data_IF_575494540698
#
_entry.id   IF_575494540698
#
_cell.length_a   1.000
_cell.length_b   1.000
_cell.length_c   1.000
_cell.angle_alpha   90.00
_cell.angle_beta   90.00
_cell.angle_gamma   90.00
#
_symmetry.space_group_name_H-M   'P 1'
#
loop_
_entity.id
_entity.type
_entity.pdbx_description
1 polymer ?
#
# COMPACT_ATOMS: atom_id res chain seq x y z
N UNK A 1 4.82 16.24 -17.67
CA UNK A 1 4.46 16.44 -16.61
C UNK A 1 3.56 14.91 -16.81
N UNK A 2 4.05 14.05 -15.66
CA UNK A 2 3.89 12.39 -15.92
C UNK A 2 2.89 12.30 -14.30
N UNK A 3 2.06 11.28 -14.32
CA UNK A 3 1.35 10.84 -13.16
C UNK A 3 2.20 9.56 -12.48
N UNK A 4 2.68 9.46 -11.23
CA UNK A 4 3.53 8.22 -10.78
C UNK A 4 2.88 7.62 -9.73
N UNK A 5 2.53 6.40 -8.98
CA UNK A 5 1.85 5.80 -7.45
C UNK A 5 2.65 6.27 -6.55
N UNK A 6 2.28 6.78 -5.14
CA UNK A 6 2.62 7.08 -4.05
C UNK A 6 2.01 5.93 -3.17
N UNK A 7 2.37 5.16 -2.83
CA UNK A 7 1.60 4.24 -1.96
C UNK A 7 1.68 4.52 -0.23
N UNK A 8 0.99 4.64 0.44
CA UNK A 8 0.51 4.61 2.15
C UNK A 8 0.07 3.49 2.90
N UNK A 9 0.82 2.79 3.99
CA UNK A 9 0.14 2.45 5.04
C UNK A 9 -0.87 3.17 5.18
N UNK A 10 -1.92 2.96 6.32
CA UNK A 10 -2.90 3.20 7.03
C UNK A 10 -2.06 4.30 8.08
N UNK A 11 -0.30 3.53 8.88
CA UNK A 11 0.52 4.52 9.61
C UNK A 11 0.42 5.53 9.22
N UNK A 12 1.40 5.26 7.87
CA UNK A 12 2.39 6.15 6.99
C UNK A 12 1.62 7.38 6.66
N UNK A 13 0.08 7.15 6.54
CA UNK A 13 -1.05 7.95 5.95
C UNK A 13 -1.39 8.75 7.26
N UNK A 14 -1.45 8.27 8.53
CA UNK A 14 -1.24 9.22 9.96
C UNK A 14 -0.51 10.27 10.19
N UNK A 15 1.28 9.45 10.14
CA UNK A 15 2.25 10.27 9.97
C UNK A 15 2.31 11.31 9.11
N UNK A 16 2.08 11.12 7.83
CA UNK A 16 2.38 12.28 6.73
C UNK A 16 0.84 12.98 7.17
N UNK A 17 -0.03 12.70 7.41
CA UNK A 17 -1.21 13.45 7.97
C UNK A 17 -1.26 14.76 9.08
N UNK A 18 -0.29 14.06 10.10
CA UNK A 18 0.30 15.12 10.74
C UNK A 18 1.21 16.00 10.50
N UNK A 19 2.32 15.83 9.69
CA UNK A 19 3.56 16.49 9.78
C UNK A 19 3.34 17.77 8.64
N UNK A 20 3.93 18.22 8.21
CA UNK A 20 4.33 19.36 7.28
C UNK A 20 3.78 19.08 5.80
N UNK A 21 3.75 17.74 5.32
CA UNK A 21 3.38 17.57 3.92
C UNK A 21 3.91 17.72 3.11
N UNK A 22 5.17 17.99 3.11
CA UNK A 22 5.97 18.49 2.17
C UNK A 22 7.67 17.90 1.64
N UNK A 23 7.26 16.42 2.18
CA UNK A 23 8.25 16.21 1.86
C UNK A 23 7.61 14.22 1.83
N UNK A 24 7.67 13.81 0.26
CA UNK A 24 7.29 12.29 0.14
C UNK A 24 8.69 11.43 0.31
N UNK A 25 8.60 10.27 0.98
CA UNK A 25 9.74 9.28 0.85
C UNK A 25 9.68 7.89 0.77
N UNK A 26 10.72 7.52 -0.04
CA UNK A 26 10.67 6.14 -0.55
C UNK A 26 12.16 5.11 0.00
N UNK A 27 12.03 3.90 -0.43
CA UNK A 27 12.81 2.90 0.07
C UNK A 27 13.74 2.86 -1.17
N UNK A 28 15.21 2.70 -0.58
CA UNK A 28 16.80 3.23 -1.60
C UNK A 28 16.37 2.03 -2.64
N UNK A 29 15.80 1.23 -2.63
CA UNK A 29 15.34 -0.05 -4.09
C UNK A 29 14.44 1.45 -4.65
N UNK A 30 14.07 1.78 -4.58
CA UNK A 30 13.23 2.93 -5.74
C UNK A 30 14.03 3.79 -6.44
N UNK A 31 15.12 3.91 -6.07
CA UNK A 31 15.96 5.19 -6.57
C UNK A 31 15.70 4.99 -7.94
N UNK A 32 15.82 4.01 -8.59
CA UNK A 32 16.08 3.90 -9.90
C UNK A 32 15.04 4.57 -10.83
N UNK A 33 13.88 4.26 -10.34
CA UNK A 33 12.63 4.93 -10.72
C UNK A 33 12.44 6.24 -10.16
N UNK A 34 12.46 6.37 -9.06
CA UNK A 34 13.06 8.20 -8.89
C UNK A 34 13.90 9.15 -9.92
N UNK A 35 15.02 8.29 -10.06
CA UNK A 35 15.82 9.49 -10.68
C UNK A 35 15.08 9.30 -12.22
N UNK A 36 13.75 8.88 -12.46
CA UNK A 36 13.03 9.52 -13.95
C UNK A 36 11.96 10.61 -13.70
N UNK A 37 12.11 10.74 -12.20
CA UNK A 37 10.94 11.78 -11.60
C UNK A 37 11.68 12.91 -11.95
N UNK A 38 10.34 14.47 -12.28
CA UNK A 38 11.18 14.99 -12.92
C UNK A 38 9.97 16.37 -11.83
N UNK A 39 10.38 17.71 -11.56
CA UNK A 39 10.32 19.02 -10.89
C UNK A 39 8.62 18.89 -11.93
N UNK A 40 7.59 19.24 -11.17
CA UNK A 40 6.31 19.33 -11.78
C UNK A 40 5.30 18.32 -12.22
N UNK A 41 6.30 17.02 -12.03
CA UNK A 41 5.58 15.59 -12.29
C UNK A 41 4.11 15.28 -10.74
N UNK A 42 3.37 14.97 -10.95
CA UNK A 42 2.49 14.53 -10.00
C UNK A 42 2.45 12.87 -9.13
N UNK A 43 2.35 12.98 -8.05
CA UNK A 43 2.27 11.76 -7.20
C UNK A 43 0.74 11.82 -7.17
N UNK A 44 -0.13 10.74 -7.54
CA UNK A 44 -1.43 9.89 -7.06
C UNK A 44 -1.27 9.18 -5.92
N UNK A 45 -1.94 10.02 -4.74
CA UNK A 45 -1.83 9.01 -3.16
C UNK A 45 -2.73 7.77 -3.51
N UNK A 46 -2.49 6.76 -2.82
CA UNK A 46 -3.08 5.72 -2.79
C UNK A 46 -2.86 5.20 -1.15
N UNK A 47 -3.84 4.97 -0.41
CA UNK A 47 -3.81 3.73 0.84
C UNK A 47 -3.98 2.88 0.60
N UNK A 48 -3.34 1.90 0.65
CA UNK A 48 -3.14 0.12 0.75
C UNK A 48 -4.21 -0.26 2.13
N UNK A 49 -4.15 -1.90 1.66
CA UNK A 49 -5.12 -2.00 3.28
C UNK A 49 -6.53 -1.57 3.29
N UNK A 50 -7.02 -0.36 3.26
CA UNK A 50 -8.03 0.59 2.64
C UNK A 50 -8.65 0.55 1.70
N UNK A 51 -7.70 0.38 0.13
CA UNK A 51 -7.83 0.13 -0.88
C UNK A 51 -8.58 1.48 -1.54
N UNK A 52 -7.61 2.93 -0.98
CA UNK A 52 -8.38 4.09 -1.30
C UNK A 52 -7.76 5.12 -1.98
N UNK A 53 -7.68 5.82 -2.84
CA UNK A 53 -7.48 7.21 -3.46
C UNK A 53 -7.47 8.19 -2.40
N UNK A 54 -6.07 8.77 -1.75
CA UNK A 54 -6.29 9.89 -0.88
C UNK A 54 -5.86 11.17 -1.42
N UNK A 55 -5.41 11.43 -1.99
CA UNK A 55 -4.89 12.76 -2.88
C UNK A 55 -3.45 12.79 -3.94
N UNK A 56 -3.10 13.81 -4.37
CA UNK A 56 -2.34 14.50 -4.95
C UNK A 56 -1.13 15.45 -4.75
N UNK A 57 0.22 14.95 -4.88
CA UNK A 57 1.23 16.00 -4.67
C UNK A 57 1.66 16.12 -6.31
N UNK A 58 2.41 17.46 -6.00
CA UNK A 58 2.66 17.87 -6.93
C UNK A 58 4.57 17.90 -6.65
N UNK A 59 5.39 17.42 -7.52
CA UNK A 59 6.91 17.39 -7.42
C UNK A 59 7.34 18.49 -7.75
N UNK A 60 8.05 19.13 -6.28
CA UNK A 60 8.75 20.41 -5.78
C UNK A 60 10.41 20.24 -6.20
N UNK A 61 10.96 19.20 -5.77
CA UNK A 61 12.48 18.98 -5.79
C UNK A 61 12.90 17.64 -6.93
N UNK A 62 14.04 17.29 -7.25
CA UNK A 62 15.21 16.05 -8.21
C UNK A 62 14.77 15.54 -6.62
N UNK A 63 14.86 14.36 -6.76
CA UNK A 63 14.85 13.07 -5.65
C UNK A 63 16.22 13.56 -5.15
N UNK A 64 16.50 13.57 -3.55
CA UNK A 64 17.28 13.44 -2.95
C UNK A 64 17.64 12.25 -1.61
N UNK A 65 18.49 12.12 -1.20
CA UNK A 65 18.97 11.05 -0.45
C UNK A 65 19.14 11.71 1.49
N UNK A 66 18.40 11.61 2.23
CA UNK A 66 18.85 11.61 3.05
C UNK A 66 17.75 10.55 4.20
N UNK A 67 18.88 10.46 5.33
CA UNK A 67 18.62 9.28 6.27
C UNK A 67 18.08 9.74 7.68
N UNK A 68 17.69 10.89 7.68
CA UNK A 68 16.92 11.45 8.82
C UNK A 68 15.43 10.55 9.06
N UNK A 69 15.34 10.36 10.36
CA UNK A 69 13.39 9.46 9.92
C UNK A 69 12.78 10.52 9.94
N UNK A 70 11.95 10.57 8.82
CA UNK A 70 9.87 10.61 8.48
C UNK A 70 9.52 9.65 8.98
N UNK A 71 7.96 10.28 9.18
CA UNK A 71 7.15 9.31 9.26
C UNK A 71 7.40 8.30 11.07
N UNK A 72 8.33 7.31 10.96
CA UNK A 72 8.28 6.21 11.59
C UNK A 72 9.44 5.62 11.61
N UNK A 73 10.33 5.74 12.42
CA UNK A 73 11.58 4.86 12.80
C UNK A 73 11.33 3.40 12.04
N UNK A 74 12.40 2.91 11.14
CA UNK A 74 11.94 1.52 10.67
C UNK A 74 13.27 0.95 10.35
N UNK A 75 13.50 -0.08 9.80
CA UNK A 75 14.76 -1.57 9.59
C UNK A 75 15.23 -0.55 8.10
N UNK A 76 14.30 -0.14 7.08
CA UNK A 76 14.12 -0.08 5.87
C UNK A 76 13.69 1.30 6.12
N UNK A 77 14.22 2.31 6.19
CA UNK A 77 14.06 3.96 6.15
C UNK A 77 13.47 4.70 4.84
N UNK A 78 12.80 5.60 4.88
CA UNK A 78 12.77 6.02 3.56
C UNK A 78 13.33 7.40 3.11
N UNK A 79 14.69 6.64 2.35
CA UNK A 79 15.41 7.25 2.43
C UNK A 79 15.90 8.35 0.89
N UNK A 80 14.90 7.63 -0.33
CA UNK A 80 15.42 8.86 -0.94
C UNK A 80 13.67 9.46 -0.78
N UNK A 81 14.00 10.88 -1.63
CA UNK A 81 13.00 11.65 -0.87
C UNK A 81 12.35 12.86 -1.99
N UNK A 82 11.55 13.51 -2.06
CA UNK A 82 11.07 14.44 -2.66
C UNK A 82 10.37 15.75 -2.23
N UNK A 83 10.81 17.12 -2.07
CA UNK A 83 9.85 17.65 -1.52
C UNK A 83 8.62 18.01 -2.47
N UNK A 84 7.86 18.37 -1.94
CA UNK A 84 6.00 18.02 -2.77
C UNK A 84 5.03 18.85 -1.82
N UNK A 85 4.42 19.23 -3.00
CA UNK A 85 3.07 20.09 -2.79
C UNK A 85 2.07 19.68 -2.89
N UNK A 86 1.13 19.02 -1.63
CA UNK A 86 -0.35 18.61 -1.84
C UNK A 86 -1.20 19.24 -2.53
N UNK A 87 -1.85 19.03 -3.63
CA UNK A 87 -2.58 19.64 -4.42
C UNK A 87 -4.06 19.59 -3.82
N UNK A 88 -3.95 17.96 -3.54
CA UNK A 88 -5.29 17.17 -2.68
C UNK A 88 -4.78 16.46 -1.45
N UNK A 89 -5.21 16.66 0.03
CA UNK A 89 -5.58 15.73 0.43
C UNK A 89 -6.29 15.13 0.87
N UNK A 90 -6.82 14.71 1.04
CA UNK A 90 -8.50 13.64 1.50
C UNK A 90 -8.37 13.04 3.15
N UNK A 91 -9.18 13.73 3.94
CA UNK A 91 -9.24 12.91 5.18
C UNK A 91 -9.82 11.56 4.99
N UNK A 92 -9.67 10.72 6.22
CA UNK A 92 -9.68 8.96 5.28
C UNK A 92 -11.58 9.41 5.14
N UNK A 93 -12.18 9.80 5.76
CA UNK A 93 -13.51 9.71 5.42
C UNK A 93 -14.31 9.86 3.77
N UNK A 94 -13.42 10.99 3.23
CA UNK A 94 -13.73 11.45 1.96
C UNK A 94 -12.74 10.62 1.07
N UNK A 95 -11.80 9.65 1.63
CA UNK A 95 -10.83 8.84 0.55
C UNK A 95 -11.72 8.10 -0.21
N UNK A 96 -11.60 8.12 -1.49
CA UNK A 96 -11.95 7.29 -2.54
C UNK A 96 -11.97 6.09 -2.68
N UNK A 97 -13.08 5.06 -2.43
CA UNK A 97 -12.66 3.66 -2.70
C UNK A 97 -12.07 3.10 -3.80
N UNK A 98 -11.37 2.58 -4.28
CA UNK A 98 -10.93 1.61 -5.71
C UNK A 98 -12.42 1.27 -6.24
N UNK A 99 -13.13 0.39 -5.56
CA UNK A 99 -14.05 0.09 -5.91
C UNK A 99 -15.69 0.68 -6.24
N UNK A 100 -15.38 1.78 -5.82
CA UNK A 100 -16.54 2.99 -6.96
C UNK A 100 -16.23 2.84 -8.47
N UNK A 101 -17.75 2.47 -8.35
CA UNK A 101 -17.76 2.30 -9.91
C UNK A 101 -17.41 3.48 -11.04
N UNK A 102 -17.60 4.52 -10.22
CA UNK A 102 -17.51 5.85 -11.36
C UNK A 102 -15.57 6.25 -11.49
N UNK A 103 -15.30 5.23 -10.40
CA UNK A 103 -13.58 5.11 -10.62
C UNK A 103 -13.15 3.73 -11.07
N UNK A 104 -13.61 2.52 -10.75
CA UNK A 104 -13.48 1.66 -11.83
C UNK A 104 -13.91 1.27 -12.87
N UNK A 105 -14.71 2.21 -13.56
CA UNK A 105 -15.39 1.60 -14.83
C UNK A 105 -14.31 3.06 -15.89
N UNK A 106 -13.70 3.73 -15.42
CA UNK A 106 -12.90 5.16 -15.97
C UNK A 106 -11.32 4.28 -15.82
N UNK A 107 -10.70 3.84 -14.93
CA UNK A 107 -9.21 3.78 -15.01
C UNK A 107 -8.96 2.24 -15.93
N UNK A 108 -7.73 2.28 -16.74
CA UNK A 108 -7.26 1.79 -17.72
C UNK A 108 -7.03 0.07 -17.39
N UNK A 109 -6.72 -0.10 -15.81
CA UNK A 109 -6.16 -0.95 -15.46
C UNK A 109 -7.20 -2.20 -14.08
N UNK A 110 -8.58 -1.20 -14.75
CA UNK A 110 -9.34 -1.78 -13.43
C UNK A 110 -10.88 -1.86 -14.76
N UNK A 111 -10.58 -1.24 -15.67
CA UNK A 111 -12.18 -1.51 -16.85
C UNK A 111 -12.48 -2.37 -17.00
N UNK A 112 -12.74 -3.41 -17.15
CA UNK A 112 -13.54 -4.16 -17.61
C UNK A 112 -12.99 -5.46 -16.73
N UNK A 113 -12.39 -5.74 -15.87
CA UNK A 113 -11.88 -6.82 -14.98
C UNK A 113 -12.64 -6.67 -13.75
N UNK A 114 -12.87 -7.78 -13.10
CA UNK A 114 -13.91 -8.09 -12.68
C UNK A 114 -13.40 -8.08 -10.93
N UNK A 115 -14.31 -6.95 -10.44
CA UNK A 115 -13.73 -6.50 -9.12
C UNK A 115 -13.33 -7.75 -8.01
N UNK A 116 -13.67 -8.94 -8.05
CA UNK A 116 -13.69 -10.35 -7.12
C UNK A 116 -11.78 -10.47 -7.21
N UNK A 117 -11.37 -10.42 -8.24
CA UNK A 117 -10.05 -10.92 -8.85
C UNK A 117 -9.19 -9.82 -8.58
N UNK A 118 -7.63 -10.49 -8.27
CA UNK A 118 -6.53 -9.74 -8.37
C UNK A 118 -6.09 -9.43 -9.28
N UNK A 119 -6.61 -9.54 -10.84
CA UNK A 119 -5.88 -9.26 -11.85
C UNK A 119 -5.87 -7.48 -11.80
N UNK A 120 -6.37 -6.87 -11.31
CA UNK A 120 -6.26 -5.21 -10.92
C UNK A 120 -4.98 -5.19 -10.15
N UNK A 121 -4.48 -5.59 -9.24
CA UNK A 121 -3.66 -5.34 -7.77
C UNK A 121 -2.15 -5.00 -8.73
N UNK A 122 -1.75 -5.51 -9.69
CA UNK A 122 -0.10 -5.26 -10.07
C UNK A 122 0.08 -4.21 -10.05
N UNK A 123 -0.41 -3.32 -10.72
CA UNK A 123 -0.52 -1.83 -10.66
C UNK A 123 -0.53 -1.21 -9.49
N UNK A 124 -0.75 -1.35 -8.34
CA UNK A 124 -0.71 -0.87 -7.11
C UNK A 124 0.23 -1.94 -6.33
N UNK A 125 1.09 -2.66 -6.95
CA UNK A 125 2.02 -2.88 -5.98
C UNK A 125 3.47 -2.65 -5.30
N UNK A 126 3.62 -1.13 -5.99
CA UNK A 126 4.67 -0.68 -5.96
C UNK A 126 4.48 0.46 -5.88
N UNK A 127 5.12 1.85 -5.37
CA UNK A 127 5.52 3.18 -5.59
C UNK A 127 5.86 3.12 -7.03
N UNK A 128 6.14 4.69 -6.78
CA UNK A 128 6.51 5.12 -8.26
C UNK A 128 6.57 4.48 -9.64
N UNK A 129 5.13 3.22 -9.89
CA UNK A 129 4.56 2.85 -10.94
C UNK A 129 3.86 4.18 -12.02
N UNK A 130 4.39 4.55 -13.05
CA UNK A 130 3.92 5.58 -13.79
C UNK A 130 2.35 4.94 -14.15
N UNK A 131 1.78 6.29 -13.98
CA UNK A 131 0.35 5.80 -14.55
C UNK A 131 0.18 6.86 -15.98
N UNK A 132 -0.79 6.12 -16.54
CA UNK A 132 -1.45 6.51 -17.81
C UNK A 132 -1.48 8.06 -17.60
N UNK A 133 -1.24 9.06 -18.35
CA UNK A 133 -1.59 10.09 -18.18
C UNK A 133 -3.37 10.51 -18.20
N UNK A 134 -4.08 9.89 -18.73
CA UNK A 134 -5.53 9.61 -18.88
C UNK A 134 -6.20 9.27 -17.63
N UNK A 135 -5.45 8.59 -17.03
CA UNK A 135 -5.55 7.66 -15.91
C UNK A 135 -5.18 8.72 -14.24
N UNK A 136 -4.53 9.55 -14.45
CA UNK A 136 -3.93 10.14 -13.68
C UNK A 136 -4.46 11.28 -13.71
N UNK A 137 -4.78 11.96 -14.99
CA UNK A 137 -5.73 13.50 -14.53
C UNK A 137 -7.17 13.11 -14.42
N UNK A 138 -7.46 11.79 -14.53
CA UNK A 138 -8.80 11.69 -13.83
C UNK A 138 -8.76 11.38 -12.72
N UNK A 139 -8.03 10.69 -12.13
CA UNK A 139 -8.22 10.87 -10.75
C UNK A 139 -7.54 12.01 -9.76
N UNK A 140 -6.74 12.73 -10.73
CA UNK A 140 -6.39 14.02 -9.92
C UNK A 140 -7.95 15.20 -9.77
N UNK A 141 -8.64 15.50 -11.19
CA UNK A 141 -9.78 15.55 -11.33
C UNK A 141 -10.80 15.76 -10.07
N UNK A 142 -10.59 13.97 -10.47
CA UNK A 142 -12.21 13.47 -9.17
C UNK A 142 -11.69 13.78 -7.67
N UNK A 143 -10.86 13.31 -7.24
CA UNK A 143 -9.84 13.51 -5.67
C UNK A 143 -10.35 15.31 -6.07
N UNK A 144 -9.93 16.39 -6.52
CA UNK A 144 -10.27 17.52 -6.68
C UNK A 144 -11.39 18.48 -6.36
N UNK A 145 -12.63 17.23 -6.89
CA UNK A 145 -14.10 17.48 -6.71
C UNK A 145 -14.10 16.97 -5.55
N UNK A 146 -14.10 15.89 -5.00
CA UNK A 146 -14.25 15.44 -3.73
C UNK A 146 -13.94 16.43 -2.14
N UNK A 147 -12.98 17.26 -2.71
CA UNK A 147 -12.54 18.03 -1.48
C UNK A 147 -13.81 18.83 -1.42
N UNK A 148 -14.22 19.55 -2.16
CA UNK A 148 -15.29 20.50 -2.38
C UNK A 148 -16.83 20.26 -2.08
N UNK A 149 -17.32 18.99 -2.03
CA UNK A 149 -18.61 18.54 -1.79
C UNK A 149 -19.07 17.07 -1.93
N UNK A 150 -17.85 16.34 -1.76
CA UNK A 150 -17.72 15.08 -2.03
C UNK A 150 -18.26 14.03 -1.17
N UNK A 151 -18.69 12.69 -1.55
CA UNK A 151 -19.58 12.01 -0.67
C UNK A 151 -18.64 11.63 0.32
N UNK A 152 -19.02 11.00 1.54
CA UNK A 152 -18.53 10.10 2.27
C UNK A 152 -18.93 8.74 2.39
N UNK A 153 -17.37 7.92 3.08
CA UNK A 153 -17.21 6.60 2.58
C UNK A 153 -17.10 6.02 4.01
N UNK A 154 -18.41 5.28 4.55
CA UNK A 154 -17.78 4.52 5.78
C UNK A 154 -16.33 3.79 6.28
N UNK A 155 -16.02 3.78 7.36
CA UNK A 155 -15.02 3.43 7.65
C UNK A 155 -15.10 2.74 8.75
N UNK A 156 -15.28 1.15 9.30
CA UNK A 156 -15.09 0.61 10.02
C UNK A 156 -13.90 1.10 10.99
N UNK A 157 -14.15 1.91 12.20
CA UNK A 157 -12.97 2.65 12.89
C UNK A 157 -12.21 1.29 13.80
N UNK A 158 -12.64 0.21 14.03
CA UNK A 158 -11.83 -0.64 15.36
C UNK A 158 -11.47 -1.24 13.67
N UNK A 159 -11.38 -1.57 12.96
CA UNK A 159 -10.35 -2.33 11.70
C UNK A 159 -9.30 -1.30 11.83
N UNK A 160 -9.54 0.10 10.96
CA UNK A 160 -8.53 0.90 11.01
C UNK A 160 -7.34 0.96 12.05
N UNK A 161 -8.13 0.76 13.06
CA UNK A 161 -7.28 0.84 14.04
C UNK A 161 -6.56 0.01 14.36
N UNK A 162 -6.80 -1.68 13.87
CA UNK A 162 -6.03 -2.90 14.13
C UNK A 162 -5.25 -2.72 12.98
N UNK A 163 -5.35 -1.80 11.63
CA UNK A 163 -4.19 -1.87 10.96
C UNK A 163 -3.33 -0.77 10.95
N UNK A 164 -3.52 0.22 11.78
CA UNK A 164 -2.38 0.86 12.67
C UNK A 164 -1.92 0.36 13.53
N UNK A 165 -2.17 -0.67 14.19
CA UNK A 165 -1.41 -0.84 15.29
C UNK A 165 -1.08 -2.51 15.27
N UNK A 166 0.29 -2.71 14.59
CA UNK A 166 0.74 -3.86 14.90
C UNK A 166 1.55 -4.33 16.30
N UNK A 167 0.61 -5.20 16.63
CA UNK A 167 1.51 -5.61 18.46
C UNK A 167 2.13 -7.39 17.95
N UNK A 168 3.37 -6.89 17.59
CA UNK A 168 4.64 -8.22 18.27
C UNK A 168 4.88 -9.03 19.56
N UNK A 169 4.41 -9.86 20.03
CA UNK A 169 4.78 -10.32 20.68
C UNK A 169 5.94 -11.06 20.87
N UNK A 170 6.96 -10.75 21.46
CA UNK A 170 8.13 -11.26 21.63
C UNK A 170 8.78 -11.92 23.32
N UNK A 171 9.19 -13.17 23.42
CA UNK A 171 9.03 -14.23 24.69
C UNK A 171 9.02 -13.01 25.39
N UNK A 172 10.45 -12.12 25.37
CA UNK A 172 10.54 -11.04 26.71
C UNK A 172 9.82 -9.69 26.63
N UNK A 173 9.08 -9.34 25.93
CA UNK A 173 8.44 -7.93 25.88
C UNK A 173 7.30 -7.70 24.72
N UNK A 174 6.68 -6.68 25.18
CA UNK A 174 5.73 -6.20 23.97
C UNK A 174 6.11 -5.54 23.15
N UNK A 175 5.99 -5.68 21.73
CA UNK A 175 6.74 -4.44 21.14
C UNK A 175 5.56 -3.92 19.99
N UNK A 176 5.42 -2.85 19.99
CA UNK A 176 4.75 -2.38 18.90
C UNK A 176 5.16 -2.28 17.26
N UNK A 177 5.32 -2.59 16.26
CA UNK A 177 5.68 -2.83 15.49
C UNK A 177 4.81 -2.30 14.25
N UNK A 178 5.34 -1.03 13.66
CA UNK A 178 4.58 -0.24 12.45
C UNK A 178 5.49 -1.35 11.29
N UNK A 179 4.45 -2.37 10.42
CA UNK A 179 5.04 -3.12 9.11
C UNK A 179 4.70 -2.26 8.16
N UNK A 180 5.73 -1.87 7.81
CA UNK A 180 5.43 -1.02 6.24
C UNK A 180 5.75 -2.20 5.40
N UNK A 181 4.38 -2.49 4.71
CA UNK A 181 4.08 -3.67 3.62
C UNK A 181 4.78 -2.58 2.03
N UNK A 182 5.62 -3.02 1.89
CA UNK A 182 6.19 -3.64 0.72
C UNK A 182 6.18 -5.19 0.23
N UNK A 183 5.09 -6.10 0.79
CA UNK A 183 5.46 -7.23 0.95
C UNK A 183 5.59 -7.78 -1.00
N UNK A 184 6.47 -8.29 -0.88
CA UNK A 184 6.07 -9.96 -1.53
C UNK A 184 4.95 -10.68 -1.33
N UNK A 185 4.32 -10.81 -1.93
CA UNK A 185 2.94 -11.86 -2.02
C UNK A 185 1.95 -11.36 -0.43
N UNK A 186 1.65 -10.98 0.02
CA UNK A 186 0.42 -10.63 0.69
C UNK A 186 -0.90 -10.17 -0.88
N UNK A 187 -1.46 -11.42 -1.55
CA UNK A 187 -2.89 -11.31 -1.80
C UNK A 187 -3.91 -10.94 -0.85
N UNK A 188 -4.38 -9.27 -0.83
CA UNK A 188 -5.45 -9.48 0.12
C UNK A 188 -6.65 -10.61 -0.58
N UNK A 189 -6.57 -11.39 1.04
CA UNK A 189 -7.18 -12.03 1.32
C UNK A 189 -8.87 -11.92 1.27
N UNK A 190 -9.79 -11.74 0.35
CA UNK A 190 -11.59 -11.50 0.83
C UNK A 190 -11.51 -12.75 1.78
N UNK A 191 -12.26 -12.21 2.60
CA UNK A 191 -12.59 -13.24 3.87
C UNK A 191 -13.46 -14.42 3.00
N UNK A 192 -13.00 -15.43 2.10
CA UNK A 192 -13.72 -16.43 1.69
C UNK A 192 -12.92 -17.53 2.22
N UNK A 193 -14.07 -18.61 2.70
CA UNK A 193 -13.68 -19.94 3.46
C UNK A 193 -11.97 -20.25 3.49
N UNK A 194 -11.64 -21.22 4.21
CA UNK A 194 -10.32 -21.89 4.08
C UNK A 194 -9.85 -22.58 3.33
N UNK A 195 -9.77 -22.10 1.97
CA UNK A 195 -8.67 -23.39 0.80
C UNK A 195 -7.40 -23.49 1.61
N UNK A 196 -7.15 -24.56 2.32
CA UNK A 196 -5.98 -24.90 2.50
C UNK A 196 -4.68 -24.78 1.42
N UNK A 197 -4.19 -23.88 1.27
CA UNK A 197 -3.28 -23.35 0.39
C UNK A 197 -2.41 -24.94 -0.30
N UNK A 198 -2.63 -24.57 -1.70
CA UNK A 198 -1.77 -26.06 -2.07
C UNK A 198 -0.46 -26.47 -1.24
N UNK A 199 0.76 -25.30 -1.58
CA UNK A 199 2.14 -25.50 -0.66
C UNK A 199 1.16 -26.38 0.88
N UNK A 200 0.16 -26.13 1.41
CA UNK A 200 0.64 -26.74 2.92
C UNK A 200 -0.17 -28.10 2.52
N UNK A 201 -0.97 -28.46 1.57
CA UNK A 201 -1.34 -29.49 1.04
C UNK A 201 -0.30 -30.34 0.69
N UNK A 202 1.10 -30.09 -0.11
CA UNK A 202 2.21 -30.42 -0.90
C UNK A 202 2.94 -30.35 0.64
N UNK A 203 3.52 -29.86 1.24
CA UNK A 203 3.98 -29.75 3.30
C UNK A 203 3.59 -31.11 3.49
N UNK A 204 2.15 -31.29 3.75
CA UNK A 204 2.02 -32.24 4.57
C UNK A 204 2.30 -34.00 3.73
N UNK A 205 1.99 -33.41 2.68
CA UNK A 205 2.36 -34.86 1.83
C UNK A 205 3.82 -35.37 2.26
N UNK A 206 4.44 -34.48 2.01
CA UNK A 206 6.25 -34.88 2.30
C UNK A 206 6.17 -35.23 3.26
N UNK A 207 5.24 -34.39 4.54
CA UNK A 207 5.74 -34.76 6.17
C UNK A 207 5.04 -36.49 6.15
N UNK A 208 3.78 -36.51 5.73
CA UNK A 208 3.22 -37.67 5.86
C UNK A 208 4.50 -38.66 5.48
N UNK A 209 4.96 -38.95 4.18
CA UNK A 209 5.81 -39.93 3.33
C UNK A 209 6.82 -39.88 4.00
N UNK A 210 7.98 -38.90 4.52
CA UNK A 210 9.14 -38.77 5.72
C UNK A 210 8.92 -38.96 6.65
N UNK A 211 7.65 -39.47 7.29
CA UNK A 211 6.92 -39.95 8.45
C UNK A 211 7.17 -41.42 8.32
N UNK A 212 6.41 -42.00 7.25
CA UNK A 212 6.29 -43.29 6.68
C UNK A 212 7.92 -44.16 6.92
N UNK A 213 8.98 -43.37 6.15
CA UNK A 213 10.26 -43.35 5.96
C UNK A 213 11.05 -43.25 6.99
N UNK A 214 10.45 -43.38 8.53
CA UNK A 214 10.81 -43.11 9.97
C UNK A 214 11.99 -41.70 9.88
N UNK A 215 11.88 -40.90 8.97
CA UNK A 215 12.41 -39.49 9.20
C UNK A 215 12.06 -38.72 10.30
N UNK A 216 12.94 -37.97 10.83
CA UNK A 216 12.64 -36.73 11.70
C UNK A 216 12.07 -35.64 10.98
N UNK A 217 10.86 -34.97 10.91
CA UNK A 217 10.39 -33.87 10.46
C UNK A 217 9.89 -32.65 11.07
N UNK A 218 10.96 -31.47 10.76
CA UNK A 218 10.77 -30.45 11.08
C UNK A 218 9.35 -29.43 10.28
N UNK A 219 8.24 -28.86 10.86
CA UNK A 219 7.39 -27.93 10.58
C UNK A 219 7.85 -26.34 10.99
N UNK A 220 7.55 -25.61 10.65
CA UNK A 220 7.62 -24.54 11.25
C UNK A 220 6.24 -24.06 11.89
N UNK A 221 6.70 -23.54 12.78
CA UNK A 221 5.20 -23.17 13.48
C UNK A 221 4.24 -22.81 13.29
N UNK A 222 3.84 -21.86 12.15
CA UNK A 222 3.13 -21.13 11.17
C UNK A 222 2.08 -22.11 10.30
N UNK A 223 2.97 -23.36 10.19
CA UNK A 223 1.98 -24.65 9.85
C UNK A 223 2.00 -25.93 10.25
N UNK A 224 1.63 -25.72 11.52
CA UNK A 224 0.92 -26.86 12.72
C UNK A 224 -0.21 -26.07 13.15
N UNK A 225 -1.04 -26.08 12.07
CA UNK A 225 -2.71 -26.50 12.53
C UNK A 225 -2.99 -27.80 12.18
#
# INVERSE_FOLDING_TARGET
>A
MAYYLNLFSPETYEAFSKSNRDVSGFRLRQQNAASRIKIGDKFICYMTKLSRWIGVFEVQSECFSDDAPIFLPQDDPFVVRFKVKPIVWLPKEKAIPIHNDRVWNRLSFTKGIDKNTSKWTGKLRNSLNQLTNNDGHFLEEFMSSQVHGGELFDINEDEYQKLITHRIHRIDRVVTVTVPQDTKDEVERTVDQPEVRESIKVQSLIASIGSQMGMSIWLPRSDRS
#
